data_IF_571507707525
#
_entry.id   IF_571507707525
#
_cell.length_a   1.000
_cell.length_b   1.000
_cell.length_c   1.000
_cell.angle_alpha   90.00
_cell.angle_beta   90.00
_cell.angle_gamma   90.00
#
_symmetry.space_group_name_H-M   'P 1'
#
loop_
_entity.id
_entity.type
_entity.pdbx_description
1 polymer ?
#
# COMPACT_ATOMS: atom_id res chain seq x y z
N UNK A 1 -69.85 -8.86 1.11
CA UNK A 1 -69.82 -7.44 0.78
C UNK A 1 -68.25 -7.72 0.17
N UNK A 2 -68.02 -8.05 -1.19
CA UNK A 2 -68.31 -7.01 -2.21
C UNK A 2 -67.14 -6.42 -2.43
N UNK A 3 -66.82 -6.57 -3.29
CA UNK A 3 -67.44 -6.33 -4.99
C UNK A 3 -66.09 -7.31 -6.10
N UNK A 4 -66.33 -7.65 -7.03
CA UNK A 4 -65.90 -7.93 -8.68
C UNK A 4 -64.63 -7.07 -9.07
N UNK A 5 -63.29 -7.41 -9.54
CA UNK A 5 -63.09 -7.60 -10.98
C UNK A 5 -62.92 -6.81 -11.62
N UNK A 6 -62.35 -6.94 -13.49
CA UNK A 6 -61.60 -7.82 -13.73
C UNK A 6 -60.68 -6.17 -14.90
N UNK A 7 -60.03 -7.01 -15.84
CA UNK A 7 -59.61 -6.76 -17.04
C UNK A 7 -58.53 -6.14 -17.26
N UNK A 8 -57.38 -7.10 -17.92
CA UNK A 8 -56.98 -6.92 -19.18
C UNK A 8 -56.43 -6.07 -20.34
N UNK A 9 -55.16 -5.39 -20.73
CA UNK A 9 -54.99 -5.56 -22.15
C UNK A 9 -53.81 -5.65 -22.55
N UNK A 10 -54.15 -6.43 -23.92
CA UNK A 10 -52.87 -6.73 -24.76
C UNK A 10 -53.23 -5.68 -25.60
N UNK A 11 -51.70 -5.50 -26.30
CA UNK A 11 -51.38 -4.84 -27.51
C UNK A 11 -50.30 -5.28 -27.89
N UNK A 12 -49.92 -5.84 -29.19
CA UNK A 12 -48.79 -6.03 -29.87
C UNK A 12 -48.59 -4.53 -31.21
N UNK A 13 -47.08 -4.92 -31.19
CA UNK A 13 -46.22 -4.35 -32.55
C UNK A 13 -46.67 -3.31 -33.11
N UNK A 14 -45.61 -2.65 -33.79
CA UNK A 14 -45.47 -1.95 -34.69
C UNK A 14 -43.89 -1.16 -35.00
N UNK A 15 -43.84 -2.14 -36.08
CA UNK A 15 -42.04 -1.56 -36.91
C UNK A 15 -42.32 0.01 -37.35
N UNK A 16 -40.97 0.48 -37.32
CA UNK A 16 -41.66 2.03 -37.97
C UNK A 16 -40.13 2.07 -38.32
N UNK A 17 -39.71 2.38 -39.39
CA UNK A 17 -37.98 2.78 -39.85
C UNK A 17 -37.61 3.93 -40.05
N UNK A 18 -36.44 4.58 -39.67
CA UNK A 18 -35.39 5.17 -40.08
C UNK A 18 -36.06 6.42 -40.27
N UNK A 19 -35.82 7.85 -39.22
CA UNK A 19 -35.58 9.05 -39.52
C UNK A 19 -33.46 9.56 -39.07
N UNK A 20 -32.54 9.45 -39.81
CA UNK A 20 -31.47 10.23 -39.82
C UNK A 20 -31.78 11.43 -39.82
N UNK A 21 -31.08 12.57 -38.82
CA UNK A 21 -31.40 13.96 -39.34
C UNK A 21 -29.53 13.82 -39.02
N UNK A 22 -29.19 14.96 -40.38
CA UNK A 22 -28.14 15.36 -40.57
C UNK A 22 -26.99 15.70 -39.43
N UNK A 23 -25.73 15.51 -39.74
CA UNK A 23 -24.36 16.87 -38.93
C UNK A 23 -25.35 17.71 -38.71
N UNK A 24 -24.85 17.94 -37.44
CA UNK A 24 -24.28 19.57 -36.91
C UNK A 24 -22.89 19.54 -36.36
N UNK A 25 -22.10 19.90 -36.77
CA UNK A 25 -20.41 20.09 -36.47
C UNK A 25 -20.69 21.08 -35.49
N UNK A 26 -20.67 20.12 -34.39
CA UNK A 26 -20.48 21.17 -32.64
C UNK A 26 -18.99 20.67 -32.39
N UNK A 27 -17.73 21.28 -32.76
CA UNK A 27 -16.59 21.26 -31.98
C UNK A 27 -16.87 21.36 -30.49
N UNK A 28 -16.62 19.90 -29.67
CA UNK A 28 -16.59 19.93 -28.47
C UNK A 28 -15.05 19.79 -28.17
N UNK A 29 -14.41 20.76 -27.63
CA UNK A 29 -13.02 20.97 -27.54
C UNK A 29 -13.23 19.81 -26.08
N UNK A 30 -13.03 18.55 -26.04
CA UNK A 30 -12.46 17.48 -25.39
C UNK A 30 -11.64 18.42 -24.10
N UNK A 31 -12.30 18.96 -23.24
CA UNK A 31 -11.48 19.45 -22.13
C UNK A 31 -10.64 18.12 -21.85
N UNK A 32 -9.85 17.27 -22.05
CA UNK A 32 -9.70 16.83 -20.99
C UNK A 32 -8.82 17.56 -19.83
N UNK A 33 -10.10 17.26 -18.72
CA UNK A 33 -9.14 16.96 -17.54
C UNK A 33 -8.41 16.46 -17.25
N UNK A 34 -6.99 16.60 -17.39
CA UNK A 34 -6.19 15.71 -17.08
C UNK A 34 -6.50 15.93 -15.33
N UNK A 35 -7.25 14.57 -14.94
CA UNK A 35 -7.20 13.89 -13.62
C UNK A 35 -5.93 13.85 -13.60
N UNK A 36 -5.24 14.64 -12.98
CA UNK A 36 -3.74 14.47 -12.21
C UNK A 36 -3.87 13.37 -11.04
N UNK A 37 -3.83 12.32 -11.37
CA UNK A 37 -4.06 11.64 -9.82
C UNK A 37 -3.10 11.97 -9.10
N UNK A 38 -3.38 12.65 -8.14
CA UNK A 38 -2.15 13.44 -6.90
C UNK A 38 -1.68 11.76 -6.35
N UNK A 39 -0.39 11.55 -6.31
CA UNK A 39 0.18 10.33 -5.85
C UNK A 39 -0.15 10.72 -4.64
N UNK A 40 -0.50 9.53 -4.06
CA UNK A 40 -1.15 9.77 -2.33
C UNK A 40 0.40 10.03 -1.49
N UNK A 41 0.04 11.29 -1.03
CA UNK A 41 0.60 11.82 -0.06
C UNK A 41 1.46 10.85 0.72
N UNK A 42 2.61 10.39 0.87
CA UNK A 42 3.22 9.15 2.11
C UNK A 42 3.59 10.27 3.25
N UNK A 43 3.32 9.48 4.52
CA UNK A 43 4.23 9.99 5.87
C UNK A 43 5.10 8.98 6.30
N UNK A 44 5.76 9.27 6.66
CA UNK A 44 7.63 8.71 6.74
C UNK A 44 7.64 8.28 8.42
N UNK A 45 7.53 7.14 8.90
CA UNK A 45 7.74 7.07 10.36
C UNK A 45 8.18 6.19 10.53
N UNK A 46 8.72 6.86 12.01
CA UNK A 46 9.70 5.45 12.59
C UNK A 46 8.29 5.08 13.75
N UNK A 47 8.27 3.77 14.01
CA UNK A 47 7.02 3.09 14.96
C UNK A 47 7.51 1.88 15.58
N UNK A 48 6.59 1.69 17.50
CA UNK A 48 6.56 0.98 18.22
C UNK A 48 5.25 0.30 17.88
N UNK A 49 5.56 -1.26 17.68
CA UNK A 49 4.20 -1.74 18.26
C UNK A 49 3.75 -1.81 19.10
N UNK A 50 2.63 -1.51 19.48
CA UNK A 50 1.86 -1.20 20.54
C UNK A 50 1.55 -2.31 21.23
N UNK A 51 0.84 -3.47 20.40
CA UNK A 51 0.15 -4.97 20.47
C UNK A 51 0.93 -5.61 19.54
N UNK A 52 0.60 -6.91 19.34
CA UNK A 52 1.18 -7.90 18.44
C UNK A 52 0.51 -7.50 17.25
N UNK A 53 0.67 -7.78 15.81
CA UNK A 53 0.47 -7.63 14.63
C UNK A 53 -0.26 -9.59 14.73
N UNK A 54 -1.59 -9.22 13.94
CA UNK A 54 -2.48 -10.09 13.75
C UNK A 54 -2.43 -10.39 11.67
N UNK A 55 -2.89 -11.58 11.43
CA UNK A 55 -2.90 -11.76 9.80
C UNK A 55 -4.50 -11.46 10.09
N UNK A 56 -4.75 -10.33 8.95
CA UNK A 56 -5.96 -10.19 8.78
C UNK A 56 -6.65 -10.69 7.47
N UNK A 57 -5.85 -11.49 6.55
CA UNK A 57 -6.35 -11.74 5.21
C UNK A 57 -5.21 -11.54 3.97
N UNK A 58 -5.06 -12.38 3.22
CA UNK A 58 -4.79 -12.09 1.66
C UNK A 58 -5.10 -11.12 1.13
N UNK A 59 -4.32 -10.17 0.36
CA UNK A 59 -4.63 -9.33 -0.70
C UNK A 59 -5.01 -9.83 -2.16
N UNK A 60 -6.53 -9.20 -2.48
CA UNK A 60 -7.09 -10.28 -3.04
C UNK A 60 -6.21 -9.62 -4.67
N UNK A 61 -5.45 -8.69 -4.75
CA UNK A 61 -4.91 -8.51 -6.38
C UNK A 61 -3.54 -8.70 -5.51
N UNK A 62 -2.60 -9.79 -6.48
CA UNK A 62 -0.82 -9.43 -6.91
C UNK A 62 -0.30 -9.38 -7.98
N UNK A 63 -0.31 -7.82 -8.51
CA UNK A 63 0.57 -7.22 -9.92
C UNK A 63 2.21 -7.01 -8.84
N UNK A 64 2.77 -7.37 -9.91
CA UNK A 64 3.24 -7.09 -11.29
C UNK A 64 2.22 -7.54 -12.73
N UNK A 65 1.03 -6.15 -12.68
CA UNK A 65 0.31 -6.37 -13.40
C UNK A 65 0.15 -5.72 -14.96
N UNK A 66 1.15 -5.19 -15.11
CA UNK A 66 1.90 -5.08 -16.33
C UNK A 66 3.12 -5.43 -16.44
N UNK A 67 3.32 -6.40 -17.22
CA UNK A 67 4.75 -6.07 -18.36
C UNK A 67 4.16 -6.28 -19.43
N UNK A 68 3.33 -6.66 -19.68
CA UNK A 68 2.63 -7.09 -20.93
C UNK A 68 2.50 -8.55 -21.00
N UNK A 69 3.34 -9.47 -19.50
CA UNK A 69 3.86 -11.05 -19.35
C UNK A 69 2.71 -11.50 -18.88
N UNK A 70 2.91 -12.75 -19.49
CA UNK A 70 2.18 -14.01 -19.64
C UNK A 70 2.73 -14.20 -17.58
N UNK A 71 1.62 -14.94 -17.29
CA UNK A 71 1.52 -14.71 -15.51
C UNK A 71 1.26 -16.49 -15.40
N UNK A 72 1.17 -17.17 -16.25
CA UNK A 72 1.08 -18.93 -16.29
C UNK A 72 1.68 -19.35 -15.28
N UNK A 73 2.36 -19.12 -13.96
CA UNK A 73 2.94 -19.93 -13.03
C UNK A 73 2.73 -18.93 -11.38
N UNK A 74 1.88 -17.57 -11.73
CA UNK A 74 1.29 -17.35 -10.28
C UNK A 74 0.87 -17.58 -9.14
N UNK A 75 1.16 -18.13 -7.98
CA UNK A 75 0.45 -18.15 -6.78
C UNK A 75 1.14 -16.64 -5.74
N UNK A 76 0.15 -15.64 -6.04
CA UNK A 76 0.49 -14.61 -4.95
C UNK A 76 0.36 -14.75 -3.95
N UNK A 77 0.58 -14.79 -2.60
CA UNK A 77 -0.50 -14.99 -1.05
C UNK A 77 0.65 -13.93 -0.37
N UNK A 78 0.54 -12.79 -0.51
CA UNK A 78 1.19 -12.13 0.56
C UNK A 78 0.28 -12.09 1.88
N UNK A 79 0.66 -12.20 3.26
CA UNK A 79 -0.71 -11.87 4.15
C UNK A 79 -0.49 -10.68 4.31
N UNK A 80 -1.88 -10.18 4.54
CA UNK A 80 -1.75 -8.59 5.06
C UNK A 80 -1.86 -8.70 6.48
N UNK A 81 -1.21 -7.64 7.18
CA UNK A 81 -1.20 -7.71 8.61
C UNK A 81 -1.43 -6.25 9.38
N UNK A 82 -2.22 -6.35 10.34
CA UNK A 82 -2.38 -5.14 10.98
C UNK A 82 -2.11 -5.06 12.67
N UNK A 83 -1.62 -4.23 13.05
CA UNK A 83 -1.13 -3.69 14.11
C UNK A 83 -1.54 -2.47 15.11
N UNK A 84 -1.69 -2.10 15.49
CA UNK A 84 -1.61 -1.14 16.70
C UNK A 84 -0.72 -0.48 17.00
N UNK A 85 0.07 0.57 16.26
CA UNK A 85 1.39 1.34 16.66
C UNK A 85 1.44 2.44 17.35
N UNK A 86 2.68 3.25 17.96
CA UNK A 86 2.83 4.01 18.75
C UNK A 86 3.67 5.38 17.58
N UNK A 87 3.79 5.97 16.90
CA UNK A 87 4.90 7.09 16.50
C UNK A 87 5.90 7.47 17.51
N UNK A 88 6.99 7.02 17.27
CA UNK A 88 7.89 7.35 18.06
C UNK A 88 9.18 8.30 17.71
N UNK A 89 9.22 8.69 15.61
CA UNK A 89 9.55 9.67 15.23
C UNK A 89 8.58 9.78 14.14
N UNK A 90 8.96 10.87 13.67
CA UNK A 90 7.89 11.40 12.32
C UNK A 90 9.32 11.95 11.79
N UNK A 91 8.98 11.56 10.38
CA UNK A 91 10.89 11.79 9.50
C UNK A 91 10.07 12.40 8.00
N UNK A 92 9.18 12.59 7.81
CA UNK A 92 8.84 13.54 6.63
C UNK A 92 7.42 13.44 6.44
N UNK A 93 6.75 13.87 5.37
CA UNK A 93 5.52 14.18 4.53
C UNK A 93 4.35 14.60 6.01
N UNK A 94 3.02 14.26 5.32
CA UNK A 94 1.84 14.58 6.33
C UNK A 94 2.22 14.48 8.19
N UNK A 95 1.53 15.15 8.70
CA UNK A 95 1.72 14.87 10.47
C UNK A 95 0.38 13.34 10.37
N UNK A 96 0.98 12.60 11.32
CA UNK A 96 0.12 11.06 11.29
C UNK A 96 -0.05 11.58 13.53
N UNK A 97 -1.01 11.31 13.47
CA UNK A 97 -1.66 10.77 15.14
C UNK A 97 -0.75 9.91 15.65
N UNK A 98 -0.72 10.16 17.34
CA UNK A 98 0.80 9.57 17.84
C UNK A 98 0.04 8.22 18.10
N UNK A 99 -0.73 7.87 18.17
CA UNK A 99 -1.16 6.31 17.80
C UNK A 99 -1.95 6.02 16.96
N UNK A 100 -1.60 4.72 16.16
CA UNK A 100 -1.89 4.56 14.48
C UNK A 100 -2.61 2.98 14.80
N UNK A 101 -3.17 2.30 13.96
CA UNK A 101 -3.47 1.58 13.20
C UNK A 101 -2.83 1.35 11.81
N UNK A 102 -1.80 0.61 11.81
CA UNK A 102 -0.68 -0.10 10.45
C UNK A 102 -1.92 -1.27 9.94
N UNK A 103 -1.39 -1.37 8.49
CA UNK A 103 -1.29 -2.71 7.98
C UNK A 103 -0.38 -2.80 6.72
N UNK A 104 -0.05 -4.05 6.72
CA UNK A 104 1.09 -3.69 6.07
C UNK A 104 1.00 -5.36 5.52
N UNK A 105 1.63 -5.51 4.20
CA UNK A 105 1.75 -6.94 3.92
C UNK A 105 3.31 -7.57 3.66
N UNK A 106 3.29 -8.95 4.35
CA UNK A 106 4.66 -9.50 4.34
C UNK A 106 4.61 -11.04 3.97
N UNK A 107 5.40 -11.66 3.24
CA UNK A 107 5.53 -13.01 2.78
C UNK A 107 6.27 -14.11 4.06
N UNK A 108 5.72 -13.95 5.41
CA UNK A 108 5.87 -14.51 6.49
C UNK A 108 5.26 -15.80 7.31
N UNK A 109 4.67 -16.49 6.52
CA UNK A 109 4.11 -18.02 7.29
C UNK A 109 4.33 -17.91 8.68
N UNK A 110 5.65 -17.48 9.28
CA UNK A 110 5.95 -17.84 10.69
C UNK A 110 6.50 -16.39 11.32
N UNK A 111 6.30 -15.45 10.64
CA UNK A 111 6.59 -14.19 11.63
C UNK A 111 5.93 -13.26 12.26
N UNK A 112 5.57 -14.21 13.27
CA UNK A 112 4.47 -13.01 14.13
C UNK A 112 5.47 -12.10 14.90
N UNK A 113 5.18 -10.67 14.20
CA UNK A 113 5.72 -9.81 14.71
C UNK A 113 5.03 -9.06 16.10
N UNK A 114 5.81 -9.32 17.24
CA UNK A 114 5.24 -8.89 18.65
C UNK A 114 5.20 -7.55 18.99
N UNK A 115 4.89 -7.08 20.05
CA UNK A 115 4.79 -5.62 20.81
C UNK A 115 6.22 -5.46 20.83
N UNK A 116 6.53 -4.30 21.36
CA UNK A 116 7.46 -3.73 21.36
C UNK A 116 8.63 -3.43 20.04
N UNK A 117 8.62 -4.56 19.07
CA UNK A 117 9.44 -4.52 17.96
C UNK A 117 8.62 -2.62 17.25
N UNK A 118 9.59 -2.08 16.23
CA UNK A 118 10.24 -0.96 16.00
C UNK A 118 10.33 -1.30 14.01
N UNK A 119 9.26 -0.64 13.61
CA UNK A 119 9.49 -0.18 11.94
C UNK A 119 9.42 0.56 11.33
N UNK A 120 10.15 1.24 10.38
CA UNK A 120 10.39 1.95 9.98
C UNK A 120 9.48 2.02 8.44
N UNK A 121 8.58 3.03 7.88
CA UNK A 121 7.29 2.91 7.48
C UNK A 121 7.51 3.84 6.28
N UNK A 122 7.19 3.76 5.25
CA UNK A 122 6.35 4.69 4.11
C UNK A 122 4.84 4.66 3.96
N UNK A 123 3.96 5.35 4.38
CA UNK A 123 2.53 5.25 4.74
C UNK A 123 1.68 6.24 4.28
N UNK A 124 0.19 5.88 3.77
CA UNK A 124 -0.66 6.09 3.40
C UNK A 124 -1.84 6.26 3.99
N UNK A 125 -2.73 7.36 4.38
CA UNK A 125 -4.13 6.63 5.03
C UNK A 125 -4.73 5.57 4.40
N UNK A 126 -5.57 4.99 4.52
CA UNK A 126 -6.97 4.32 4.18
C UNK A 126 -8.20 4.30 5.50
N UNK A 127 -9.12 4.17 4.70
CA UNK A 127 -10.82 4.10 5.25
C UNK A 127 -11.00 2.55 4.64
N UNK A 128 -11.43 1.51 4.96
CA UNK A 128 -11.75 0.20 5.02
C UNK A 128 -12.98 0.31 5.50
N UNK A 129 -14.39 -0.02 5.06
CA UNK A 129 -15.41 -0.77 6.07
C UNK A 129 -15.72 -0.42 7.19
N UNK A 130 -15.08 1.34 7.84
CA UNK A 130 -15.61 1.78 8.89
C UNK A 130 -13.71 1.59 9.74
N UNK A 131 -13.15 0.97 9.31
CA UNK A 131 -11.51 1.40 9.79
C UNK A 131 -10.74 2.12 9.24
N UNK A 132 -10.24 2.86 9.92
CA UNK A 132 -9.78 3.62 8.90
C UNK A 132 -7.75 3.90 10.05
N UNK A 133 -6.75 4.07 9.44
CA UNK A 133 -5.57 3.40 9.83
C UNK A 133 -4.61 4.29 8.80
N UNK A 134 -3.29 3.48 8.61
CA UNK A 134 -2.26 3.79 7.74
C UNK A 134 -1.76 2.28 6.70
N UNK A 135 -1.64 2.21 5.66
CA UNK A 135 -1.35 0.92 4.96
C UNK A 135 0.25 1.65 4.68
N UNK A 136 0.90 0.72 4.92
CA UNK A 136 2.45 0.93 4.48
C UNK A 136 2.82 -0.09 3.60
N UNK A 137 3.35 1.07 2.56
CA UNK A 137 3.40 0.44 1.21
C UNK A 137 4.87 0.13 0.62
N UNK A 138 6.04 0.40 1.90
CA UNK A 138 6.95 0.11 2.48
C UNK A 138 7.58 0.56 3.84
N UNK A 139 8.21 -0.73 4.32
CA UNK A 139 8.48 -1.33 5.68
C UNK A 139 9.73 -2.34 5.95
N UNK A 140 10.26 -1.48 6.47
CA UNK A 140 11.58 -2.53 7.33
C UNK A 140 11.05 -2.17 9.12
N UNK A 141 11.86 -3.29 9.75
CA UNK A 141 11.86 -4.15 11.18
C UNK A 141 13.78 -3.74 11.30
N UNK A 142 13.11 -3.69 12.75
CA UNK A 142 14.25 -3.75 13.65
C UNK A 142 15.25 -4.75 13.71
N UNK A 143 16.33 -5.32 13.51
CA UNK A 143 17.06 -6.65 13.87
C UNK A 143 17.55 -6.69 15.06
N UNK A 144 18.09 -8.06 15.20
CA UNK A 144 18.22 -8.31 16.48
C UNK A 144 19.23 -7.60 17.26
N UNK A 145 19.81 -6.94 16.77
CA UNK A 145 20.89 -5.92 17.22
C UNK A 145 20.45 -4.74 17.66
N UNK A 146 19.09 -4.20 17.36
CA UNK A 146 18.50 -2.78 17.60
C UNK A 146 18.72 -2.38 16.41
N UNK A 147 19.11 -2.47 15.39
CA UNK A 147 19.37 -1.81 13.66
C UNK A 147 18.80 -1.82 13.06
N UNK A 148 18.39 -1.01 12.11
CA UNK A 148 17.76 -0.63 10.74
C UNK A 148 19.00 -1.43 9.70
N UNK A 149 19.10 -2.05 9.02
CA UNK A 149 20.62 -2.23 8.37
C UNK A 149 19.57 -1.90 6.64
N UNK A 150 20.42 -1.66 5.91
CA UNK A 150 20.00 -1.41 3.94
C UNK A 150 20.76 -1.15 3.58
N UNK A 151 21.41 -1.74 2.13
CA UNK A 151 22.09 -1.35 0.99
C UNK A 151 22.37 -0.38 0.68
N UNK A 152 23.20 0.06 0.57
CA UNK A 152 23.47 1.52 0.33
C UNK A 152 23.54 1.97 -0.94
N UNK A 153 23.01 1.01 -2.06
CA UNK A 153 22.69 1.21 -3.53
C UNK A 153 20.99 1.48 -3.37
N UNK A 154 20.57 0.53 -2.44
CA UNK A 154 19.25 0.55 -2.06
C UNK A 154 18.61 2.30 -1.65
N UNK A 155 19.55 2.69 -1.30
CA UNK A 155 19.16 3.68 -0.54
C UNK A 155 19.16 5.32 -1.57
N UNK A 156 19.46 5.06 -2.68
CA UNK A 156 19.40 6.27 -3.90
C UNK A 156 17.78 6.13 -4.38
N UNK A 157 16.84 4.59 -4.04
CA UNK A 157 15.79 4.75 -4.89
C UNK A 157 14.49 4.77 -3.43
N UNK A 158 15.34 5.00 -2.51
CA UNK A 158 14.43 5.58 -1.55
C UNK A 158 13.94 6.91 -1.38
N UNK A 159 12.50 7.49 -0.79
CA UNK A 159 12.26 8.69 -0.34
C UNK A 159 13.09 9.43 0.56
N UNK A 160 13.79 10.98 0.11
CA UNK A 160 14.41 11.25 0.85
C UNK A 160 14.99 11.70 2.55
N UNK A 161 13.36 11.43 3.11
CA UNK A 161 13.27 11.26 4.39
C UNK A 161 13.80 9.69 5.14
N UNK A 162 13.70 8.75 4.60
CA UNK A 162 13.89 7.55 4.95
C UNK A 162 15.79 7.38 4.53
N UNK A 163 15.90 8.11 3.34
CA UNK A 163 17.22 8.15 3.19
C UNK A 163 18.15 9.16 4.11
N UNK A 164 17.61 10.09 4.62
CA UNK A 164 18.08 10.57 5.95
C UNK A 164 18.13 10.17 7.24
N UNK A 165 17.26 9.32 7.46
CA UNK A 165 17.00 8.35 8.34
C UNK A 165 18.60 7.15 8.55
N UNK A 166 18.97 6.61 6.97
CA UNK A 166 20.01 5.79 6.98
C UNK A 166 21.38 6.43 6.80
N UNK A 167 21.22 8.26 6.71
CA UNK A 167 22.41 8.78 6.50
C UNK A 167 23.43 9.24 7.67
N UNK A 168 22.21 9.06 9.12
CA UNK A 168 23.04 9.42 10.61
C UNK A 168 23.54 7.66 11.09
N UNK A 169 23.41 6.67 9.97
CA UNK A 169 23.94 5.26 10.35
C UNK A 169 25.36 4.98 10.18
N UNK A 170 26.05 3.87 10.57
CA UNK A 170 27.41 3.96 10.59
C UNK A 170 27.57 2.73 9.17
N UNK A 171 28.31 2.94 8.22
CA UNK A 171 28.34 2.58 6.98
C UNK A 171 29.14 0.92 7.35
N UNK A 172 29.01 0.02 6.65
CA UNK A 172 30.00 -1.19 7.08
C UNK A 172 30.11 -2.43 5.70
N UNK A 173 30.91 -2.96 5.41
CA UNK A 173 30.90 -4.60 4.74
C UNK A 173 30.21 -5.07 5.65
N UNK A 174 29.10 -5.82 4.85
CA UNK A 174 28.75 -7.27 5.17
C UNK A 174 30.04 -8.17 5.51
N UNK A 175 29.45 -9.19 6.04
CA UNK A 175 30.36 -10.38 6.72
C UNK A 175 30.02 -11.81 6.55
N UNK A 176 30.62 -12.82 6.69
CA UNK A 176 30.36 -13.98 6.29
C UNK A 176 29.06 -14.09 7.63
N UNK A 177 29.09 -13.23 8.61
CA UNK A 177 27.73 -13.68 9.55
C UNK A 177 26.86 -12.52 9.17
N UNK A 178 26.66 -11.91 8.42
CA UNK A 178 25.24 -11.07 8.00
C UNK A 178 24.36 -12.24 7.18
N UNK A 179 23.52 -12.96 7.26
CA UNK A 179 22.76 -14.34 6.57
C UNK A 179 22.07 -13.50 4.85
N UNK A 180 21.69 -11.94 5.18
CA UNK A 180 20.80 -11.46 4.11
C UNK A 180 21.76 -11.17 2.99
N UNK A 181 22.96 -10.56 3.47
CA UNK A 181 23.30 -10.00 2.02
C UNK A 181 24.96 -10.63 1.80
N UNK A 182 25.68 -10.33 0.88
CA UNK A 182 26.98 -10.83 -0.11
C UNK A 182 28.19 -10.88 1.20
N UNK A 183 28.95 -11.27 1.52
CA UNK A 183 30.46 -10.96 2.12
C UNK A 183 30.86 -9.83 1.43
N UNK A 184 31.06 -8.60 2.13
CA UNK A 184 31.69 -7.59 1.30
C UNK A 184 30.54 -6.76 0.39
N UNK A 185 29.55 -6.61 0.64
CA UNK A 185 28.52 -5.43 -0.05
C UNK A 185 28.51 -4.74 0.99
N UNK A 186 28.63 -3.56 0.70
CA UNK A 186 27.87 -2.16 1.92
C UNK A 186 26.58 -2.02 1.91
N UNK A 187 26.57 -2.15 3.40
CA UNK A 187 25.35 -1.41 4.09
C UNK A 187 25.95 -0.76 5.63
N UNK A 188 24.39 0.31 5.44
CA UNK A 188 23.95 0.99 6.24
C UNK A 188 23.13 0.63 7.01
N UNK A 189 23.74 0.85 8.58
CA UNK A 189 23.21 0.42 9.91
C UNK A 189 22.62 2.18 11.15
N UNK A 190 21.85 1.88 11.22
CA UNK A 190 21.11 2.90 12.43
C UNK A 190 20.26 1.86 13.42
N UNK A 191 21.32 2.68 14.52
CA UNK A 191 20.28 2.37 15.96
C UNK A 191 19.58 3.37 16.09
N UNK A 192 18.45 3.51 15.99
CA UNK A 192 17.44 4.87 16.30
C UNK A 192 17.51 5.24 17.70
N UNK A 193 18.10 6.21 18.35
CA UNK A 193 18.14 6.51 19.75
C UNK A 193 16.39 7.01 20.37
#
# INVERSE_FOLDING_TARGET
>A
MGILRPALLVTSLVLGSIHAPAFAEQGQEAGMSEETSAEPVSSFLLVRLSGDAKMIGYPAVCPGTSPEEDQSQILCMAEMYEAPARVIRHLGGPRTDRAVTIRFTAHSFYAVWRKDVRFLLSVVPFEDKGSTGHFAWQWDWENENGEFCEGTDALNDFPEAIGDFYRSGRVRKASRRDTDWETGYEIACVQPR
#
